data_IF_264381983284
#
_entry.id   IF_264381983284
#
_cell.length_a   1.000
_cell.length_b   1.000
_cell.length_c   1.000
_cell.angle_alpha   90.00
_cell.angle_beta   90.00
_cell.angle_gamma   90.00
#
_symmetry.space_group_name_H-M   'P 1'
#
loop_
_entity.id
_entity.type
_entity.pdbx_description
1 polymer ?
#
# COMPACT_ATOMS: atom_id res chain seq x y z
N UNK A 1 15.49 2.68 -3.54
CA UNK A 1 15.90 2.47 -4.33
C UNK A 1 15.36 2.08 -6.30
N UNK A 2 16.35 2.84 -6.95
CA UNK A 2 16.18 2.71 -7.97
C UNK A 2 16.46 1.59 -8.69
N UNK A 3 15.90 0.20 -8.13
CA UNK A 3 16.20 -1.12 -8.45
C UNK A 3 15.66 -1.26 -9.95
N UNK A 4 14.09 -0.78 -10.55
CA UNK A 4 13.83 -1.49 -11.91
C UNK A 4 15.11 -0.33 -12.87
N UNK A 5 15.25 0.81 -12.42
CA UNK A 5 16.24 1.65 -13.15
C UNK A 5 17.78 0.81 -13.60
N UNK A 6 18.18 0.39 -12.47
CA UNK A 6 19.61 -0.68 -12.01
C UNK A 6 19.33 -1.80 -13.25
N UNK A 7 18.18 -2.60 -12.85
CA UNK A 7 17.73 -3.21 -13.89
C UNK A 7 17.95 -3.29 -15.23
N UNK A 8 17.41 -2.27 -15.48
CA UNK A 8 17.11 -1.75 -17.42
C UNK A 8 18.39 -1.74 -17.90
N UNK A 9 19.59 -0.94 -16.76
CA UNK A 9 20.83 -0.49 -17.01
C UNK A 9 21.53 -1.79 -17.66
N UNK A 10 21.41 -2.43 -16.59
CA UNK A 10 21.94 -3.99 -16.74
C UNK A 10 21.42 -4.95 -17.85
N UNK A 11 20.57 -4.47 -18.57
CA UNK A 11 20.23 -4.95 -19.93
C UNK A 11 20.83 -4.21 -20.71
N UNK A 12 21.17 -2.74 -20.76
CA UNK A 12 21.89 -2.45 -21.47
C UNK A 12 23.48 -1.99 -21.69
N UNK A 13 23.55 -2.96 -20.43
CA UNK A 13 25.22 -3.65 -20.06
C UNK A 13 25.91 -2.08 -19.48
N UNK A 14 25.01 -1.16 -18.92
CA UNK A 14 25.37 -0.09 -18.34
C UNK A 14 25.78 0.35 -17.24
N UNK A 15 26.96 0.64 -16.59
CA UNK A 15 27.38 0.40 -15.31
C UNK A 15 26.86 2.58 -15.20
N UNK A 16 26.19 2.58 -14.22
CA UNK A 16 25.80 3.73 -14.60
C UNK A 16 25.22 4.13 -12.64
N UNK A 17 25.47 5.43 -12.45
CA UNK A 17 24.84 5.91 -11.10
C UNK A 17 23.75 6.68 -11.24
N UNK A 18 22.20 6.36 -11.08
CA UNK A 18 21.35 6.86 -11.00
C UNK A 18 21.19 8.13 -10.27
N UNK A 19 21.84 8.69 -9.04
CA UNK A 19 21.84 9.73 -8.39
C UNK A 19 21.37 9.59 -7.31
N UNK A 20 20.96 10.56 -6.47
CA UNK A 20 20.42 10.58 -4.77
C UNK A 20 19.71 9.39 -4.53
N UNK A 21 19.16 8.53 -3.55
CA UNK A 21 18.22 7.67 -3.30
C UNK A 21 17.75 8.25 -1.83
N UNK A 22 16.43 7.77 -1.54
CA UNK A 22 15.74 8.29 -0.82
C UNK A 22 15.64 7.28 0.27
N UNK A 23 16.16 7.43 1.51
CA UNK A 23 15.78 6.70 2.47
C UNK A 23 14.89 6.57 3.63
N UNK A 24 14.44 5.72 4.57
CA UNK A 24 13.22 6.37 5.41
C UNK A 24 13.27 6.34 6.69
N UNK A 25 14.78 6.15 6.89
CA UNK A 25 15.36 6.67 8.13
C UNK A 25 14.42 8.31 8.28
N UNK A 26 13.73 8.80 9.34
CA UNK A 26 13.26 9.82 9.55
C UNK A 26 11.72 10.26 9.02
N UNK A 27 11.27 9.29 7.94
CA UNK A 27 9.88 9.45 7.07
C UNK A 27 9.00 9.57 7.75
N UNK A 28 8.15 10.29 7.42
CA UNK A 28 6.64 10.13 7.89
C UNK A 28 5.38 9.26 6.57
N UNK A 29 5.28 8.41 7.44
CA UNK A 29 4.52 7.24 6.98
C UNK A 29 3.55 7.16 7.07
N UNK A 30 1.97 7.19 6.34
CA UNK A 30 0.81 7.30 6.18
C UNK A 30 0.02 5.94 6.23
N UNK A 31 -0.48 4.87 6.90
CA UNK A 31 -1.24 4.21 6.35
C UNK A 31 -2.73 4.16 6.53
N UNK A 32 -3.15 4.33 5.15
CA UNK A 32 -4.65 4.16 5.14
C UNK A 32 -5.34 2.93 5.51
N UNK A 33 -5.55 2.69 6.41
CA UNK A 33 -5.87 1.11 6.72
C UNK A 33 -5.40 0.32 7.83
N UNK A 34 -5.32 0.48 9.01
CA UNK A 34 -4.52 0.68 10.03
C UNK A 34 -4.89 -0.81 10.73
N UNK A 35 -5.85 -1.53 9.68
CA UNK A 35 -6.01 -2.98 10.43
C UNK A 35 -4.26 -4.01 10.76
N UNK A 36 -5.25 -5.27 10.04
CA UNK A 36 -3.86 -6.36 10.26
C UNK A 36 -2.87 -5.99 9.08
N UNK A 37 -2.81 -5.73 8.07
CA UNK A 37 -1.85 -5.49 7.00
C UNK A 37 -1.43 -4.37 7.47
N UNK A 38 -2.14 -3.10 7.42
CA UNK A 38 -1.34 -2.07 8.35
C UNK A 38 -0.41 -1.91 9.44
N UNK A 39 -0.84 -2.91 10.36
CA UNK A 39 0.12 -3.12 11.48
C UNK A 39 1.18 -4.04 11.56
N UNK A 40 1.12 -4.83 10.46
CA UNK A 40 2.01 -6.01 9.96
C UNK A 40 2.90 -4.46 9.03
N UNK A 41 2.70 -3.89 8.10
CA UNK A 41 3.67 -2.76 7.84
C UNK A 41 3.97 -2.04 8.35
N UNK A 42 3.39 -1.50 9.58
CA UNK A 42 3.86 -0.40 10.77
C UNK A 42 5.09 -1.06 11.06
N UNK A 43 4.76 -2.53 11.81
CA UNK A 43 5.52 -3.08 12.53
C UNK A 43 7.11 -3.51 11.56
N UNK A 44 7.05 -3.58 10.35
CA UNK A 44 8.21 -3.97 9.39
C UNK A 44 9.02 -2.30 9.69
N UNK A 45 8.06 -0.88 9.34
CA UNK A 45 8.89 -0.16 9.14
C UNK A 45 9.34 0.38 10.10
N UNK A 46 8.93 0.09 11.62
CA UNK A 46 9.96 1.08 12.33
C UNK A 46 10.75 0.45 13.35
N UNK A 47 11.75 -0.73 12.16
CA UNK A 47 13.07 -0.90 12.33
C UNK A 47 13.80 0.11 11.31
N UNK A 48 13.42 1.18 10.45
CA UNK A 48 13.74 2.23 9.68
C UNK A 48 13.82 3.24 10.37
N UNK A 49 13.10 3.34 11.89
CA UNK A 49 13.03 4.79 12.26
C UNK A 49 12.40 5.49 11.72
N UNK A 50 11.46 5.20 11.19
CA UNK A 50 10.17 5.47 10.68
C UNK A 50 9.41 6.37 11.38
N UNK A 51 8.33 7.52 10.88
CA UNK A 51 6.99 7.89 11.99
C UNK A 51 5.64 7.28 11.47
N UNK A 52 5.58 6.36 11.50
CA UNK A 52 3.94 5.73 11.11
C UNK A 52 2.96 6.18 11.63
N UNK A 53 2.28 6.78 10.87
CA UNK A 53 0.83 7.19 11.37
C UNK A 53 -0.06 6.59 10.66
N UNK A 54 -1.12 5.91 11.12
CA UNK A 54 -2.57 5.42 10.74
C UNK A 54 -3.45 6.24 10.50
N UNK A 55 -4.67 5.39 9.79
CA UNK A 55 -6.12 5.97 9.63
C UNK A 55 -6.55 4.68 9.81
N UNK A 56 -7.50 4.73 10.73
CA UNK A 56 -8.67 3.50 10.71
C UNK A 56 -10.28 4.10 11.11
N UNK A 57 -10.92 3.34 11.41
CA UNK A 57 -11.71 3.59 11.73
C UNK A 57 -12.37 3.53 13.78
N UNK A 58 -11.93 2.89 14.01
CA UNK A 58 -11.72 3.33 15.66
C UNK A 58 -10.36 3.11 16.07
N UNK A 59 -10.36 4.75 16.97
CA UNK A 59 -8.84 4.98 16.97
C UNK A 59 -8.56 4.99 18.45
N UNK A 60 -9.98 4.52 19.61
CA UNK A 60 -9.21 3.91 20.91
C UNK A 60 -8.73 2.99 21.13
N UNK A 61 -7.67 2.26 20.51
CA UNK A 61 -6.66 1.12 20.40
C UNK A 61 -6.01 1.02 19.48
N UNK A 62 -4.93 2.02 19.89
CA UNK A 62 -4.10 2.82 18.74
C UNK A 62 -2.82 0.73 18.75
N UNK A 63 -2.69 0.15 17.60
CA UNK A 63 -1.83 -0.34 18.08
C UNK A 63 0.16 -0.24 17.75
N UNK A 64 0.25 -1.41 18.15
CA UNK A 64 1.68 -1.16 18.11
C UNK A 64 2.45 -0.27 17.41
N UNK A 65 3.64 -0.14 17.21
CA UNK A 65 4.62 0.86 16.25
C UNK A 65 3.50 1.75 15.03
N UNK A 66 2.41 2.30 15.97
CA UNK A 66 1.94 3.84 15.32
C UNK A 66 2.72 5.00 16.16
N UNK A 67 2.96 5.69 16.01
CA UNK A 67 2.69 6.96 16.39
C UNK A 67 1.74 7.59 17.02
N UNK A 68 0.96 8.31 15.58
CA UNK A 68 -0.40 8.83 15.48
C UNK A 68 -1.38 8.01 15.49
N UNK A 69 -2.81 8.15 15.72
CA UNK A 69 -3.69 7.62 14.84
C UNK A 69 -5.07 8.57 14.42
N UNK A 70 -5.33 8.79 13.33
CA UNK A 70 -6.64 9.35 12.87
C UNK A 70 -7.62 8.28 12.01
N UNK A 71 -8.70 9.01 12.18
CA UNK A 71 -9.97 8.77 11.58
C UNK A 71 -10.09 8.89 9.86
N UNK A 72 -10.78 8.49 9.20
CA UNK A 72 -10.54 8.67 7.84
C UNK A 72 -11.11 10.39 7.03
N UNK A 73 -12.33 11.19 7.98
CA UNK A 73 -12.33 12.19 8.24
C UNK A 73 -10.94 13.58 7.80
N UNK A 74 -10.05 12.91 8.70
CA UNK A 74 -8.66 13.76 8.62
C UNK A 74 -7.98 13.30 8.32
N UNK A 75 -8.21 12.72 6.70
CA UNK A 75 -6.88 12.12 5.85
C UNK A 75 -6.35 13.13 5.14
N UNK A 76 -7.09 14.26 4.64
CA UNK A 76 -6.88 15.43 3.72
C UNK A 76 -5.94 16.43 4.30
N UNK A 77 -5.84 16.58 5.99
CA UNK A 77 -5.42 16.79 7.34
C UNK A 77 -3.89 15.99 6.90
N UNK A 78 -3.82 15.10 6.46
CA UNK A 78 -2.55 13.89 6.99
C UNK A 78 -1.68 14.11 5.97
N UNK A 79 -2.45 13.84 4.57
CA UNK A 79 -1.69 14.28 3.34
C UNK A 79 -0.51 14.47 2.71
N UNK A 80 -0.91 16.06 3.14
CA UNK A 80 0.56 17.00 3.49
C UNK A 80 1.88 16.56 4.06
N UNK A 81 1.63 15.86 4.93
CA UNK A 81 2.40 16.10 5.85
C UNK A 81 3.64 14.07 5.37
N UNK A 82 2.83 13.68 4.84
CA UNK A 82 3.66 12.10 4.30
C UNK A 82 4.15 12.17 3.41
N UNK A 83 6.04 11.55 3.30
CA UNK A 83 6.61 11.27 2.57
C UNK A 83 5.91 10.54 1.82
N UNK A 84 5.71 9.24 2.06
CA UNK A 84 5.03 8.12 1.78
C UNK A 84 3.76 7.60 2.55
N UNK A 85 3.04 6.92 1.40
CA UNK A 85 1.19 6.92 1.53
C UNK A 85 1.54 5.11 1.48
N UNK A 86 0.49 4.79 2.11
CA UNK A 86 0.46 3.29 1.67
C UNK A 86 -1.12 3.09 1.74
N UNK A 87 -2.20 2.41 0.80
CA UNK A 87 -3.42 2.48 0.77
C UNK A 87 -4.10 1.07 0.63
N UNK A 88 -4.06 0.30 2.25
CA UNK A 88 -4.31 -0.98 2.53
C UNK A 88 -5.90 -1.12 3.35
N UNK A 89 -6.21 -0.32 2.61
CA UNK A 89 -8.24 0.16 3.45
C UNK A 89 -8.60 -0.78 1.97
N UNK A 90 -9.79 -1.67 2.67
CA UNK A 90 -10.55 -2.28 1.86
C UNK A 90 -11.74 -1.58 1.03
N UNK A 91 -11.90 -1.46 0.04
CA UNK A 91 -13.14 -1.18 -0.54
C UNK A 91 -14.32 -0.94 -0.58
N UNK A 92 -14.99 -0.17 -0.18
CA UNK A 92 -16.71 0.54 -0.23
C UNK A 92 -16.77 1.34 -0.39
N UNK A 93 -18.16 1.94 -0.79
CA UNK A 93 -18.99 3.04 -0.74
C UNK A 93 -18.35 4.35 -0.50
N UNK A 94 -17.92 4.14 0.69
CA UNK A 94 -16.92 5.44 1.77
C UNK A 94 -15.31 5.12 1.16
N UNK A 95 -15.05 4.18 0.81
CA UNK A 95 -13.50 4.53 0.09
C UNK A 95 -13.25 4.48 -1.33
N UNK A 96 -14.29 4.06 -2.14
CA UNK A 96 -14.33 3.66 -3.84
C UNK A 96 -14.19 5.42 -4.47
N UNK A 97 -12.71 5.18 -5.20
CA UNK A 97 -12.24 6.49 -5.71
C UNK A 97 -11.91 7.39 -4.61
N UNK A 98 -11.51 7.04 -3.23
CA UNK A 98 -10.81 7.68 -2.27
C UNK A 98 -9.39 8.75 -2.80
N UNK A 99 -8.59 8.02 -3.62
CA UNK A 99 -7.78 8.86 -4.21
C UNK A 99 -8.02 9.53 -5.36
N UNK A 100 -8.42 10.47 -5.20
CA UNK A 100 -8.57 11.61 -7.11
C UNK A 100 -7.38 12.44 -7.13
N UNK A 101 -7.95 13.29 -7.94
CA UNK A 101 -6.90 14.65 -8.39
C UNK A 101 -6.29 15.34 -7.19
N UNK A 102 -7.09 15.40 -6.66
CA UNK A 102 -7.31 16.47 -5.37
C UNK A 102 -6.45 16.32 -4.23
N UNK A 103 -6.46 14.93 -3.85
CA UNK A 103 -6.52 14.12 -2.75
C UNK A 103 -5.04 13.53 -3.13
N UNK A 104 -3.94 13.46 -4.66
CA UNK A 104 -3.33 13.10 -5.10
C UNK A 104 -2.18 14.45 -4.64
N UNK A 105 -2.71 15.73 -5.33
CA UNK A 105 -2.33 16.91 -5.42
C UNK A 105 -2.07 17.68 -4.04
N UNK A 106 -2.77 17.06 -2.99
CA UNK A 106 -2.39 17.47 -1.19
C UNK A 106 -1.00 16.47 -0.82
N UNK A 107 -0.91 15.03 -1.48
CA UNK A 107 0.53 14.96 -1.16
C UNK A 107 1.62 15.40 -1.38
N UNK A 108 2.70 15.65 -0.89
CA UNK A 108 3.88 15.95 -0.47
C UNK A 108 4.89 15.91 -2.03
N UNK A 109 4.76 17.09 -2.74
CA UNK A 109 6.12 17.13 -3.63
C UNK A 109 6.93 16.08 -3.41
N UNK A 110 7.27 14.96 -4.46
CA UNK A 110 8.07 14.30 -4.58
C UNK A 110 7.55 12.58 -3.47
N UNK A 111 6.35 12.98 -2.75
CA UNK A 111 5.57 11.48 -2.14
C UNK A 111 5.72 10.46 -3.02
N UNK A 112 5.79 9.57 -2.21
CA UNK A 112 5.42 7.94 -2.59
C UNK A 112 4.33 7.19 -2.90
N UNK A 113 3.32 7.30 -3.19
CA UNK A 113 2.11 6.45 -3.06
C UNK A 113 2.36 5.14 -3.28
N UNK A 114 1.32 4.20 -2.63
CA UNK A 114 1.81 2.53 -2.54
C UNK A 114 0.25 2.35 -2.74
N UNK A 115 -0.61 1.49 -3.26
CA UNK A 115 -1.89 0.76 -3.48
C UNK A 115 -1.55 -1.16 -3.29
N UNK A 116 -1.73 -1.27 -2.27
CA UNK A 116 -2.36 -2.94 -2.07
C UNK A 116 -3.64 -3.09 -1.48
N UNK A 117 -3.93 -2.46 -1.06
CA UNK A 117 -5.65 -2.28 -0.50
C UNK A 117 -6.62 -3.21 -2.29
N UNK A 118 -6.92 -2.26 -3.02
CA UNK A 118 -7.86 -2.29 -4.08
C UNK A 118 -7.83 -1.36 -5.24
N UNK A 119 -7.79 -2.17 -6.43
CA UNK A 119 -8.14 -0.58 -7.63
C UNK A 119 -9.02 0.23 -7.36
N UNK A 120 -10.14 -0.11 -7.13
CA UNK A 120 -11.23 1.05 -6.95
C UNK A 120 -10.94 1.96 -6.09
N UNK A 121 -9.89 2.17 -4.94
CA UNK A 121 -9.48 2.99 -4.22
C UNK A 121 -8.86 3.95 -5.16
N UNK A 122 -8.79 4.23 -6.36
CA UNK A 122 -7.78 4.96 -6.86
C UNK A 122 -8.63 5.26 -8.28
N UNK A 123 -8.86 6.46 -8.57
CA UNK A 123 -9.15 7.06 -10.24
C UNK A 123 -7.59 7.28 -10.54
N UNK A 124 -7.44 5.67 -11.61
CA UNK A 124 -6.33 5.63 -12.32
C UNK A 124 -5.67 6.78 -13.37
N UNK A 125 -6.61 7.40 -13.94
CA UNK A 125 -6.62 8.60 -14.60
C UNK A 125 -5.62 9.68 -14.19
N UNK A 126 -6.19 9.75 -12.63
CA UNK A 126 -5.78 10.81 -11.33
C UNK A 126 -4.40 10.21 -11.28
N UNK A 127 -4.15 9.17 -11.02
CA UNK A 127 -2.52 8.62 -10.95
C UNK A 127 -2.08 8.74 -11.84
N UNK A 128 -2.11 8.74 -13.17
CA UNK A 128 -1.18 8.98 -14.07
C UNK A 128 -0.81 10.03 -14.20
N UNK A 129 -1.66 11.06 -14.25
CA UNK A 129 -1.50 12.46 -14.25
C UNK A 129 -0.61 12.91 -13.36
N UNK A 130 -0.70 12.75 -12.32
CA UNK A 130 0.28 13.23 -11.43
C UNK A 130 1.22 13.02 -11.08
N UNK A 131 1.48 11.47 -11.50
CA UNK A 131 3.15 10.37 -11.76
C UNK A 131 4.01 11.32 -13.45
N UNK A 132 3.02 11.28 -14.54
CA UNK A 132 3.62 12.52 -15.24
C UNK A 132 3.50 13.80 -15.56
N UNK A 133 3.30 14.34 -14.55
CA UNK A 133 3.61 15.57 -13.80
C UNK A 133 4.92 16.09 -13.01
N UNK A 134 5.31 14.77 -12.49
CA UNK A 134 6.57 14.56 -11.44
C UNK A 134 6.01 15.29 -10.13
N UNK A 135 4.77 15.85 -10.00
CA UNK A 135 4.45 16.00 -8.34
C UNK A 135 4.48 14.84 -7.53
N UNK A 136 4.38 13.60 -7.74
CA UNK A 136 4.46 12.04 -7.01
C UNK A 136 5.95 11.95 -7.56
N UNK A 137 7.08 11.65 -6.65
CA UNK A 137 8.13 10.57 -7.17
C UNK A 137 8.24 9.50 -7.32
N UNK A 138 6.96 8.73 -7.42
CA UNK A 138 6.77 7.47 -7.59
C UNK A 138 5.36 6.52 -6.81
N UNK A 139 5.22 5.57 -7.59
CA UNK A 139 3.94 4.81 -6.96
C UNK A 139 4.07 3.59 -7.52
N UNK A 140 3.64 2.99 -6.28
CA UNK A 140 3.90 1.36 -6.54
C UNK A 140 2.29 0.74 -6.37
N UNK A 141 1.44 -0.20 -6.88
CA UNK A 141 0.06 -0.32 -6.78
C UNK A 141 0.40 -2.00 -7.32
N UNK A 142 -0.22 -2.70 -6.33
CA UNK A 142 -0.13 -4.36 -6.29
C UNK A 142 -2.04 -4.83 -6.94
N UNK A 143 -2.93 -3.49 -7.17
CA UNK A 143 -4.05 -3.81 -7.53
C UNK A 143 -4.40 -2.63 -8.61
N UNK A 144 -5.10 -3.45 -9.26
CA UNK A 144 -5.81 -2.05 -10.20
C UNK A 144 -7.53 -2.52 -10.74
N UNK A 145 -8.38 -1.59 -11.75
CA UNK A 145 -9.44 -1.88 -12.09
C UNK A 145 -9.26 -1.55 -13.82
N UNK A 146 -10.12 -2.65 -14.29
CA UNK A 146 -10.07 -4.06 -14.07
C UNK A 146 -8.81 -4.65 -13.82
N UNK A 147 -9.18 -5.80 -13.01
CA UNK A 147 -7.93 -6.87 -12.94
C UNK A 147 -8.55 -8.04 -13.71
N UNK A 148 -7.57 -8.66 -14.77
CA UNK A 148 -6.62 -8.03 -14.64
C UNK A 148 -6.07 -6.95 -15.83
N UNK A 149 -5.01 -6.09 -15.53
CA UNK A 149 -4.74 -4.66 -16.17
C UNK A 149 -4.51 -5.48 -17.48
N UNK A 150 -5.71 -4.73 -18.68
CA UNK A 150 -5.42 -4.47 -19.82
C UNK A 150 -4.26 -4.29 -20.77
N UNK A 151 -3.81 -5.10 -21.74
CA UNK A 151 -2.57 -4.93 -22.22
C UNK A 151 -2.44 -3.29 -22.92
N UNK A 152 -3.34 -2.54 -23.38
CA UNK A 152 -3.65 -1.53 -23.52
C UNK A 152 -4.11 -0.76 -22.66
N UNK A 153 -3.89 -0.58 -21.39
CA UNK A 153 -3.92 0.14 -20.00
C UNK A 153 -2.28 1.25 -20.26
N UNK A 154 -2.79 2.80 -19.98
CA UNK A 154 -1.71 3.47 -19.90
C UNK A 154 -0.93 3.24 -18.27
N UNK A 155 -1.49 3.08 -17.67
CA UNK A 155 -0.37 2.56 -16.66
C UNK A 155 0.69 2.58 -17.09
N UNK A 156 0.14 0.84 -17.91
CA UNK A 156 2.22 0.11 -18.35
C UNK A 156 3.32 1.21 -19.26
N UNK A 157 2.89 2.18 -19.01
CA UNK A 157 3.67 3.15 -19.89
C UNK A 157 3.95 4.33 -18.53
N UNK A 158 3.84 4.49 -18.08
CA UNK A 158 4.67 5.47 -16.71
C UNK A 158 5.82 5.14 -16.27
N UNK A 159 6.58 5.54 -16.07
CA UNK A 159 7.93 5.30 -15.83
C UNK A 159 8.43 5.35 -14.20
N UNK A 160 7.67 5.79 -14.04
CA UNK A 160 8.03 5.97 -11.98
C UNK A 160 6.80 5.08 -11.33
N UNK A 161 6.03 4.51 -12.08
CA UNK A 161 5.19 2.96 -12.03
C UNK A 161 5.62 2.25 -11.30
N UNK A 162 5.88 1.52 -10.69
CA UNK A 162 5.80 0.23 -10.18
C UNK A 162 4.24 -1.14 -10.26
N UNK A 163 4.12 -2.09 -10.99
CA UNK A 163 3.13 -2.74 -11.18
C UNK A 163 3.50 -3.76 -10.61
N UNK A 164 2.72 -4.47 -9.49
CA UNK A 164 2.83 -6.25 -9.26
C UNK A 164 1.55 -6.98 -9.92
N UNK A 165 1.28 -8.37 -9.82
CA UNK A 165 -0.16 -8.70 -10.29
C UNK A 165 -0.72 -9.23 -8.95
N UNK A 166 -1.32 -8.62 -8.14
CA UNK A 166 -2.03 -8.93 -6.88
C UNK A 166 -1.05 -10.31 -6.28
N UNK A 167 -0.02 -10.04 -5.88
CA UNK A 167 0.55 -11.25 -5.47
C UNK A 167 1.66 -10.17 -3.90
N UNK A 168 1.60 -8.81 -3.88
CA UNK A 168 2.42 -8.75 -2.31
C UNK A 168 1.70 -9.01 -1.02
N UNK A 169 0.60 -9.61 -0.75
CA UNK A 169 0.21 -10.49 -0.20
C UNK A 169 0.28 -12.08 0.08
N UNK A 170 0.92 -12.52 0.96
CA UNK A 170 0.72 -14.19 1.03
C UNK A 170 -0.55 -15.27 0.33
N UNK A 171 -0.90 -15.46 -0.60
CA UNK A 171 -1.87 -16.20 -1.20
C UNK A 171 -2.16 -17.58 -0.70
N UNK A 172 -2.98 -17.70 -0.63
CA UNK A 172 -3.91 -19.21 -0.27
C UNK A 172 -2.95 -20.13 -2.05
N UNK A 173 -2.30 -21.12 -1.63
CA UNK A 173 -2.04 -22.17 -2.77
C UNK A 173 -0.41 -21.51 -3.04
N UNK A 174 0.30 -20.37 -2.99
CA UNK A 174 1.47 -19.94 -3.19
C UNK A 174 2.56 -20.18 -2.27
N UNK A 175 2.49 -20.48 -0.70
CA UNK A 175 2.96 -20.86 0.25
C UNK A 175 2.73 -21.30 1.32
N UNK A 176 3.03 -22.87 1.15
CA UNK A 176 2.82 -23.42 2.42
C UNK A 176 2.44 -23.37 3.55
N UNK A 177 3.43 -22.96 4.14
CA UNK A 177 3.26 -22.21 5.72
C UNK A 177 1.98 -21.53 5.99
N UNK A 178 1.70 -20.68 4.62
CA UNK A 178 0.41 -19.97 4.80
C UNK A 178 -0.71 -20.83 4.41
N UNK A 179 -0.74 -21.49 3.98
CA UNK A 179 -1.78 -22.80 3.21
C UNK A 179 -2.12 -23.41 4.51
N UNK A 180 -1.17 -23.96 5.43
CA UNK A 180 -1.25 -25.25 6.68
C UNK A 180 -1.84 -23.92 7.44
N UNK A 181 -1.05 -22.87 7.32
CA UNK A 181 -1.76 -21.64 8.70
C UNK A 181 -3.72 -21.53 8.38
N UNK A 182 -3.93 -21.44 7.13
CA UNK A 182 -5.33 -21.58 6.63
C UNK A 182 -6.11 -22.53 7.27
N UNK A 183 -5.44 -23.69 6.50
CA UNK A 183 -6.28 -24.77 7.14
C UNK A 183 -6.57 -25.03 8.67
N UNK A 184 -5.18 -25.21 9.52
CA UNK A 184 -5.23 -24.49 10.66
C UNK A 184 -6.88 -24.06 11.42
N UNK A 185 -6.66 -22.62 11.07
CA UNK A 185 -7.72 -21.77 11.50
C UNK A 185 -8.86 -22.18 10.81
N UNK A 186 -9.39 -22.82 9.78
CA UNK A 186 -10.70 -23.33 9.19
C UNK A 186 -11.00 -24.61 10.04
N UNK A 187 -10.16 -25.24 10.35
CA UNK A 187 -10.45 -26.68 10.82
C UNK A 187 -10.71 -26.36 12.40
N UNK A 188 -10.15 -25.37 13.10
CA UNK A 188 -10.17 -24.92 13.98
C UNK A 188 -12.09 -24.26 14.58
N UNK A 189 -12.25 -23.35 13.44
CA UNK A 189 -13.36 -22.69 13.43
C UNK A 189 -14.20 -23.61 13.38
N UNK A 190 -14.29 -24.55 12.47
CA UNK A 190 -15.33 -25.71 12.24
C UNK A 190 -15.58 -26.50 13.28
N UNK A 191 -14.37 -26.87 14.55
CA UNK A 191 -14.69 -27.10 15.40
C UNK A 191 -15.61 -26.53 16.68
N UNK A 192 -15.16 -25.39 16.34
CA UNK A 192 -15.62 -24.14 17.59
C UNK A 192 -17.46 -23.82 17.29
N UNK A 193 -17.63 -24.01 15.74
CA UNK A 193 -19.03 -23.57 15.39
C UNK A 193 -19.63 -25.11 16.07
N UNK A 194 -19.12 -26.32 15.46
CA UNK A 194 -19.87 -27.53 15.75
C UNK A 194 -20.09 -27.39 17.91
N UNK A 195 -19.26 -27.03 18.35
CA UNK A 195 -19.24 -26.86 20.15
C UNK A 195 -19.56 -25.85 20.44
N UNK A 196 -20.67 -24.62 19.99
CA UNK A 196 -21.06 -23.42 20.03
C UNK A 196 -19.94 -22.20 20.86
N UNK A 197 -18.86 -22.88 20.28
CA UNK A 197 -17.55 -21.77 20.99
C UNK A 197 -17.15 -20.60 20.04
N UNK A 198 -16.68 -19.49 20.49
CA UNK A 198 -16.13 -18.08 19.60
C UNK A 198 -14.98 -18.71 18.88
N UNK A 199 -15.72 -17.45 17.37
CA UNK A 199 -14.98 -18.38 16.20
C UNK A 199 -13.31 -17.50 16.38
N UNK A 200 -12.29 -17.83 16.15
CA UNK A 200 -11.28 -17.15 15.98
C UNK A 200 -10.71 -16.57 14.54
N UNK A 201 -10.05 -15.57 14.66
CA UNK A 201 -9.88 -14.97 13.57
C UNK A 201 -8.50 -14.85 13.00
#
# INVERSE_FOLDING_TARGET
HKFYKYRDNQHKNLWHDEGLEIGLEGKRVLIVGAGDIGSNIAKKLSVFNTKTIGIRRNINNMPPYFAEMHTLDELDEQLPLADVVVACIPNSEYTYHLFDKHRFMLMKNDAIFVNVGRGALVIQKDLIDVLKSGHLSGAVIDVAEPEPLPPESELWSVENLVITPHISGKSFGHHKSITDKIYKICAENISNYINNKPLIN
#
